data_IF_299697468932
#
_entry.id   IF_299697468932
#
_cell.length_a   1.000
_cell.length_b   1.000
_cell.length_c   1.000
_cell.angle_alpha   90.00
_cell.angle_beta   90.00
_cell.angle_gamma   90.00
#
_symmetry.space_group_name_H-M   'P 1'
#
loop_
_entity.id
_entity.type
_entity.pdbx_description
1 polymer ?
#
# COMPACT_ATOMS: atom_id res chain seq x y z
N UNK A 1 1.24 22.14 -13.11
CA UNK A 1 0.81 20.69 -12.91
C UNK A 1 1.70 20.18 -11.51
N UNK A 2 0.18 19.71 -10.95
CA UNK A 2 0.47 19.54 -8.99
C UNK A 2 1.89 18.52 -9.09
N UNK A 3 3.02 18.34 -7.90
CA UNK A 3 3.63 17.01 -8.24
C UNK A 3 2.96 15.46 -8.25
N UNK A 4 1.48 15.48 -7.59
CA UNK A 4 0.67 14.29 -7.64
C UNK A 4 0.04 14.15 -9.32
N UNK A 5 0.06 14.96 -9.93
CA UNK A 5 -0.51 14.92 -11.21
C UNK A 5 0.94 14.56 -11.99
N UNK A 6 1.90 15.12 -12.02
CA UNK A 6 3.13 14.46 -12.62
C UNK A 6 3.48 13.10 -11.95
N UNK A 7 3.33 12.33 -11.26
CA UNK A 7 3.43 11.24 -10.95
C UNK A 7 2.61 10.38 -11.22
N UNK A 8 1.45 10.95 -10.83
CA UNK A 8 0.42 10.13 -11.46
C UNK A 8 0.51 9.67 -13.40
N UNK A 9 0.93 10.71 -13.35
CA UNK A 9 0.92 10.67 -15.62
C UNK A 9 2.37 9.77 -15.53
N UNK A 10 3.14 9.77 -15.02
CA UNK A 10 4.17 8.91 -14.81
C UNK A 10 4.34 7.56 -14.90
N UNK A 11 3.38 7.31 -14.00
CA UNK A 11 3.07 6.24 -13.49
C UNK A 11 2.12 5.28 -14.47
N UNK A 12 1.48 6.35 -15.09
CA UNK A 12 0.42 5.29 -16.11
C UNK A 12 1.38 5.19 -17.77
N UNK A 13 2.67 5.90 -17.80
CA UNK A 13 3.23 6.11 -18.75
C UNK A 13 4.31 4.95 -18.67
N UNK A 14 4.97 4.84 -17.33
CA UNK A 14 5.60 3.58 -17.65
C UNK A 14 4.80 2.36 -17.32
N UNK A 15 3.51 2.12 -16.82
CA UNK A 15 2.74 1.18 -16.89
C UNK A 15 2.41 0.75 -18.68
N UNK A 16 2.30 1.73 -19.34
CA UNK A 16 2.39 1.33 -21.05
C UNK A 16 3.83 1.12 -21.55
N UNK A 17 4.75 1.36 -21.13
CA UNK A 17 6.14 1.16 -21.37
C UNK A 17 6.37 -0.50 -21.54
N UNK A 18 6.05 -0.64 -19.68
CA UNK A 18 6.23 -1.98 -19.14
C UNK A 18 5.07 -2.96 -20.00
N UNK A 19 4.20 -2.55 -20.39
CA UNK A 19 3.56 -3.08 -21.07
C UNK A 19 3.84 -3.88 -22.59
N UNK A 20 4.56 -2.69 -23.23
CA UNK A 20 5.33 -2.76 -24.68
C UNK A 20 6.38 -3.78 -24.33
N UNK A 21 7.18 -3.45 -23.54
CA UNK A 21 8.34 -4.30 -23.56
C UNK A 21 7.57 -5.64 -23.08
N UNK A 22 6.81 -5.83 -22.73
CA UNK A 22 6.56 -7.66 -21.94
C UNK A 22 5.72 -8.12 -23.32
N UNK A 23 5.61 -7.18 -24.34
CA UNK A 23 4.49 -7.72 -25.71
C UNK A 23 5.54 -8.21 -26.88
N UNK A 24 6.93 -7.42 -26.41
CA UNK A 24 8.43 -7.63 -27.42
C UNK A 24 8.94 -9.26 -26.24
N UNK A 25 8.88 -9.57 -25.33
CA UNK A 25 9.66 -10.38 -24.72
C UNK A 25 10.66 -9.51 -24.41
N UNK A 26 10.90 -8.13 -24.01
CA UNK A 26 11.87 -7.54 -23.28
C UNK A 26 12.07 -7.53 -21.75
N UNK A 27 11.99 -8.43 -20.98
CA UNK A 27 11.96 -8.80 -19.92
C UNK A 27 12.80 -8.05 -18.89
N UNK A 28 13.47 -7.40 -19.15
CA UNK A 28 14.68 -7.07 -18.46
C UNK A 28 14.27 -5.11 -18.19
N UNK A 29 13.97 -4.93 -19.74
CA UNK A 29 13.44 -3.91 -19.95
C UNK A 29 11.94 -3.16 -18.92
N UNK A 30 10.93 -4.42 -19.56
CA UNK A 30 10.09 -4.35 -18.48
C UNK A 30 10.35 -4.53 -16.64
N UNK A 31 11.16 -5.12 -16.25
CA UNK A 31 11.45 -5.07 -14.94
C UNK A 31 11.21 -3.36 -14.74
N UNK A 32 12.44 -2.84 -15.30
CA UNK A 32 12.60 -1.46 -15.01
C UNK A 32 11.91 -0.50 -15.06
N UNK A 33 10.84 -0.81 -16.01
CA UNK A 33 9.57 0.22 -16.61
C UNK A 33 8.54 -0.07 -15.46
N UNK A 34 8.13 -1.32 -14.73
CA UNK A 34 7.51 -1.75 -13.34
C UNK A 34 8.33 -0.99 -12.64
N UNK A 35 9.13 -0.85 -12.04
CA UNK A 35 10.51 -0.36 -10.79
C UNK A 35 9.97 1.58 -11.28
N UNK A 36 10.09 2.27 -12.01
CA UNK A 36 9.52 2.78 -12.25
C UNK A 36 8.13 3.68 -12.04
N UNK A 37 7.10 2.76 -12.31
CA UNK A 37 5.75 2.57 -12.16
C UNK A 37 5.45 2.60 -10.80
N UNK A 38 6.03 1.57 -9.96
CA UNK A 38 6.10 1.52 -8.38
C UNK A 38 6.46 2.53 -7.66
N UNK A 39 7.63 3.32 -8.35
CA UNK A 39 8.49 4.46 -7.54
C UNK A 39 7.05 5.93 -7.91
N UNK A 40 6.56 5.95 -8.77
CA UNK A 40 5.44 7.21 -9.50
C UNK A 40 4.85 7.26 -8.27
N UNK A 41 3.84 5.88 -8.07
CA UNK A 41 2.30 5.43 -7.21
C UNK A 41 2.88 5.55 -6.15
N UNK A 42 4.19 5.36 -5.40
CA UNK A 42 4.80 5.29 -3.67
C UNK A 42 5.18 7.01 -4.00
N UNK A 43 5.97 7.50 -4.94
CA UNK A 43 5.33 9.65 -4.53
C UNK A 43 4.08 9.51 -4.99
N UNK A 44 3.09 9.49 -5.28
CA UNK A 44 1.66 9.44 -5.49
C UNK A 44 1.23 9.85 -3.78
N UNK A 45 1.04 8.36 -3.30
CA UNK A 45 1.00 7.84 -1.67
C UNK A 45 2.09 8.67 -0.95
N UNK A 46 2.95 9.04 -0.68
CA UNK A 46 4.34 10.07 -0.57
C UNK A 46 3.37 11.14 -0.32
N UNK A 47 3.09 12.32 -1.42
CA UNK A 47 2.04 13.36 -1.21
C UNK A 47 0.72 12.94 -0.68
N UNK A 48 -0.08 11.91 -0.90
CA UNK A 48 -1.30 12.54 -0.21
C UNK A 48 -0.69 12.02 1.76
N UNK A 49 0.08 11.75 2.04
CA UNK A 49 0.35 11.26 3.46
C UNK A 49 0.05 11.82 4.48
N UNK A 50 -0.11 13.01 4.63
CA UNK A 50 -0.40 14.42 5.35
C UNK A 50 -1.68 14.83 5.68
N UNK A 51 -2.51 14.46 4.15
CA UNK A 51 -3.99 14.77 4.12
C UNK A 51 -4.22 13.09 4.82
N UNK A 52 -4.22 12.19 4.10
CA UNK A 52 -4.75 10.87 4.59
C UNK A 52 -4.84 10.55 6.06
N UNK A 53 -3.67 10.69 7.16
CA UNK A 53 -3.66 10.68 8.11
C UNK A 53 -4.46 11.53 9.05
N UNK A 54 -4.92 12.85 8.26
CA UNK A 54 -5.73 14.08 9.00
C UNK A 54 -7.70 13.19 8.99
N UNK A 55 -7.26 12.42 7.79
CA UNK A 55 -8.61 11.73 7.01
C UNK A 55 -9.06 10.55 8.39
N UNK A 56 -7.98 9.46 8.30
CA UNK A 56 -7.95 8.55 9.12
C UNK A 56 -8.61 9.13 10.61
N UNK A 57 -7.88 9.94 11.57
CA UNK A 57 -8.22 10.33 12.37
C UNK A 57 -9.28 11.07 12.48
N UNK A 58 -10.29 11.63 11.97
CA UNK A 58 -11.16 12.51 11.85
C UNK A 58 -12.37 11.23 11.51
N UNK A 59 -12.06 10.44 10.98
CA UNK A 59 -13.10 9.25 10.79
C UNK A 59 -12.83 8.43 11.87
N UNK A 60 -11.76 7.74 12.62
CA UNK A 60 -11.61 7.27 13.89
C UNK A 60 -12.27 7.77 14.72
N UNK A 61 -12.25 8.82 15.38
CA UNK A 61 -12.74 9.93 16.04
C UNK A 61 -14.38 9.52 16.34
N UNK A 62 -14.61 10.21 14.97
CA UNK A 62 -16.42 9.77 14.77
C UNK A 62 -16.95 8.51 14.72
N UNK A 63 -16.54 7.52 15.19
CA UNK A 63 -16.69 5.82 14.77
C UNK A 63 -16.53 5.75 15.96
N UNK A 64 -15.83 6.30 17.34
CA UNK A 64 -15.57 6.03 18.61
C UNK A 64 -16.26 7.07 19.28
N UNK A 65 -17.20 7.45 18.75
CA UNK A 65 -18.33 8.01 19.85
C UNK A 65 -19.35 7.34 20.21
N UNK A 66 -19.13 6.96 21.17
CA UNK A 66 -19.87 6.22 21.87
C UNK A 66 -21.44 6.58 21.68
N UNK A 67 -22.51 5.71 21.70
CA UNK A 67 -24.28 6.59 21.41
C UNK A 67 -24.23 7.17 22.98
N UNK A 68 -25.03 8.54 22.91
CA UNK A 68 -25.09 9.23 24.10
C UNK A 68 -25.97 8.48 24.86
N UNK A 69 -25.74 7.23 26.35
CA UNK A 69 -26.36 7.14 27.26
C UNK A 69 -26.77 7.71 27.78
N UNK A 70 -28.43 7.35 27.62
CA UNK A 70 -29.19 7.88 28.31
C UNK A 70 -28.57 8.37 29.95
N UNK A 71 -29.11 9.58 30.25
CA UNK A 71 -28.84 10.16 31.52
C UNK A 71 -28.97 8.81 32.82
N UNK A 72 -27.88 8.82 33.77
CA UNK A 72 -28.10 7.79 34.99
C UNK A 72 -29.56 8.82 35.61
N UNK A 73 -30.48 8.05 35.29
CA UNK A 73 -31.97 8.46 36.44
C UNK A 73 -31.34 8.21 37.65
N UNK A 74 -30.78 9.76 38.67
CA UNK A 74 -31.20 9.73 40.20
C UNK A 74 -32.02 9.59 40.62
N UNK A 75 -33.03 8.24 40.92
CA UNK A 75 -33.76 7.74 41.66
C UNK A 75 -33.18 7.42 43.20
N UNK A 76 -33.61 8.48 43.90
CA UNK A 76 -33.17 8.54 45.37
C UNK A 76 -33.89 7.28 46.00
N UNK A 77 -33.17 6.43 47.18
CA UNK A 77 -34.13 5.86 48.07
C UNK A 77 -33.15 5.31 49.53
N UNK A 78 -33.68 6.08 50.54
CA UNK A 78 -33.03 5.52 51.97
C UNK A 78 -33.06 4.27 52.67
N UNK A 79 -32.03 3.78 53.18
CA UNK A 79 -31.62 2.98 54.00
C UNK A 79 -32.75 1.06 54.59
N UNK A 80 -32.11 0.43 54.60
CA UNK A 80 -31.65 -0.57 55.19
C UNK A 80 -32.22 -2.21 55.38
N UNK A 81 -31.99 -3.30 55.01
CA UNK A 81 -32.34 -3.85 55.39
C UNK A 81 -30.98 -5.12 55.70
N UNK A 82 -30.28 -5.17 56.80
CA UNK A 82 -29.78 -7.09 56.58
C UNK A 82 -30.32 -8.14 57.17
N UNK A 83 -30.36 -9.02 56.20
CA UNK A 83 -30.40 -10.58 57.00
C UNK A 83 -30.04 -11.69 55.41
N UNK A 84 -29.22 -12.54 56.35
CA UNK A 84 -28.75 -13.74 55.09
C UNK A 84 -29.66 -15.04 55.00
N UNK A 85 -28.96 -15.51 54.02
CA UNK A 85 -29.00 -16.93 53.55
C UNK A 85 -30.32 -17.84 53.36
N UNK A 86 -30.48 -18.66 51.95
CA UNK A 86 -30.47 -19.99 51.94
C UNK A 86 -30.38 -20.37 50.05
N UNK A 87 -29.43 -21.08 49.60
CA UNK A 87 -29.52 -22.37 49.02
C UNK A 87 -30.48 -21.90 47.58
N UNK A 88 -30.09 -21.88 46.26
CA UNK A 88 -30.34 -22.83 45.37
C UNK A 88 -29.09 -22.26 44.29
N UNK A 89 -28.55 -23.76 43.27
CA UNK A 89 -27.91 -23.85 42.65
C UNK A 89 -28.15 -22.85 40.92
N UNK A 90 -27.18 -22.39 40.36
CA UNK A 90 -26.94 -22.73 38.92
C UNK A 90 -26.10 -21.66 38.57
N UNK A 91 -24.66 -22.80 38.59
CA UNK A 91 -23.48 -21.85 37.95
C UNK A 91 -23.60 -22.09 36.46
N UNK A 92 -23.17 -21.11 35.56
CA UNK A 92 -22.30 -21.44 34.21
C UNK A 92 -22.37 -19.94 33.46
N UNK A 93 -20.79 -19.81 33.60
CA UNK A 93 -19.78 -18.80 33.01
C UNK A 93 -19.80 -17.55 33.09
N UNK A 94 -19.12 -16.86 33.64
CA UNK A 94 -18.82 -15.16 33.32
C UNK A 94 -17.50 -15.60 32.88
N UNK A 95 -17.49 -15.27 31.55
CA UNK A 95 -15.98 -15.54 30.82
C UNK A 95 -16.30 -14.45 29.66
N UNK A 96 -16.31 -13.58 29.62
CA UNK A 96 -16.93 -12.93 28.23
C UNK A 96 -16.39 -11.60 28.28
N UNK A 97 -15.27 -11.12 27.75
CA UNK A 97 -14.82 -9.48 27.85
C UNK A 97 -15.53 -9.03 25.90
N UNK A 98 -16.72 -8.87 25.90
CA UNK A 98 -17.72 -8.70 24.86
C UNK A 98 -17.96 -7.20 24.28
N UNK A 99 -17.08 -6.57 24.21
CA UNK A 99 -17.21 -5.07 23.71
C UNK A 99 -18.77 -5.63 22.67
N UNK A 100 -19.67 -5.19 23.23
CA UNK A 100 -20.69 -4.85 22.63
C UNK A 100 -20.68 -3.51 21.75
N UNK A 101 -20.35 -3.52 20.39
CA UNK A 101 -20.60 -2.76 19.20
C UNK A 101 -21.33 -3.30 18.29
N UNK A 102 -22.68 -3.24 18.72
CA UNK A 102 -23.60 -3.41 17.96
C UNK A 102 -24.67 -2.53 17.97
N UNK A 103 -24.59 -1.35 17.05
CA UNK A 103 -24.96 -0.74 16.18
C UNK A 103 -24.98 -0.03 15.02
N UNK A 104 -25.43 0.44 14.33
CA UNK A 104 -25.24 0.54 12.65
C UNK A 104 -24.29 1.91 12.76
N UNK A 105 -23.14 1.61 12.76
CA UNK A 105 -22.04 3.26 12.09
C UNK A 105 -22.61 3.90 11.02
N UNK A 106 -23.44 4.46 11.11
CA UNK A 106 -24.09 5.21 9.93
C UNK A 106 -23.06 6.35 9.49
N UNK A 107 -22.39 6.08 8.34
CA UNK A 107 -21.26 7.38 8.04
C UNK A 107 -22.15 8.52 7.91
N UNK A 108 -21.74 9.29 8.82
CA UNK A 108 -22.41 10.49 8.81
C UNK A 108 -22.06 11.25 7.19
N UNK A 109 -22.88 11.20 6.69
CA UNK A 109 -23.61 12.05 5.28
C UNK A 109 -21.33 13.05 4.94
N UNK A 110 -21.39 13.74 6.03
CA UNK A 110 -20.29 14.80 6.04
C UNK A 110 -18.91 14.19 5.98
N UNK A 111 -19.16 12.65 6.47
CA UNK A 111 -17.48 12.11 6.37
C UNK A 111 -17.10 11.57 5.24
N UNK A 112 -18.37 11.82 4.04
CA UNK A 112 -18.35 10.44 3.09
C UNK A 112 -16.78 11.07 1.87
N UNK A 113 -16.51 12.57 1.93
CA UNK A 113 -15.16 12.68 1.21
C UNK A 113 -13.96 12.36 1.79
N UNK A 114 -13.94 12.05 3.01
CA UNK A 114 -12.51 11.79 3.59
C UNK A 114 -12.64 10.46 2.91
N UNK A 115 -14.19 9.41 3.28
CA UNK A 115 -13.85 7.83 2.85
C UNK A 115 -13.39 7.87 1.20
N UNK A 116 -13.88 8.78 0.19
CA UNK A 116 -13.70 8.57 -0.79
C UNK A 116 -11.96 8.68 -0.91
N UNK A 117 -11.71 10.14 -0.24
CA UNK A 117 -10.16 10.31 -0.60
C UNK A 117 -9.45 9.16 0.30
N UNK A 118 -9.27 8.25 1.57
CA UNK A 118 -8.78 7.01 1.76
C UNK A 118 -9.10 5.84 1.07
N UNK A 119 -9.91 5.67 0.52
CA UNK A 119 -9.91 5.00 -0.79
C UNK A 119 -9.20 4.86 -1.78
N UNK A 120 -9.38 5.93 -2.35
CA UNK A 120 -8.36 6.78 -3.29
C UNK A 120 -7.29 6.70 -2.90
N UNK A 121 -6.32 6.50 -1.72
CA UNK A 121 -5.07 6.64 -1.34
C UNK A 121 -4.69 4.84 -1.15
N UNK A 122 -5.65 4.53 -0.99
CA UNK A 122 -5.64 2.58 -0.89
C UNK A 122 -4.61 2.13 -2.17
N UNK A 123 -6.23 2.87 -2.84
CA UNK A 123 -6.00 2.54 -4.64
C UNK A 123 -4.30 2.26 -5.36
N UNK A 124 -3.76 3.47 -4.97
CA UNK A 124 -2.90 3.98 -5.20
C UNK A 124 -1.25 3.01 -4.29
N UNK A 125 -2.13 2.88 -3.36
CA UNK A 125 -0.95 1.82 -2.55
C UNK A 125 -1.12 0.46 -3.16
N UNK A 126 -2.36 0.01 -3.91
CA UNK A 126 -2.08 -1.21 -4.42
C UNK A 126 -1.83 -1.30 -5.22
N UNK A 127 -1.79 -0.01 -6.32
CA UNK A 127 -0.79 -0.18 -7.26
C UNK A 127 0.59 -0.30 -7.60
N UNK A 128 1.08 0.94 -6.24
CA UNK A 128 2.11 0.38 -5.78
C UNK A 128 2.79 -0.79 -5.90
N UNK A 129 1.92 -1.71 -4.88
CA UNK A 129 2.53 -3.43 -4.56
C UNK A 129 2.03 -4.23 -5.73
N UNK A 130 1.43 -3.79 -6.66
CA UNK A 130 0.99 -4.68 -7.87
C UNK A 130 2.63 -3.88 -8.79
N UNK A 131 2.83 -3.20 -9.25
CA UNK A 131 4.14 -2.65 -9.33
C UNK A 131 5.11 -3.11 -9.11
N UNK A 132 5.33 -2.94 -7.95
CA UNK A 132 6.38 -4.19 -7.35
C UNK A 132 6.47 -5.53 -7.72
N UNK A 133 5.37 -6.34 -7.40
CA UNK A 133 5.49 -7.45 -7.64
C UNK A 133 5.65 -8.30 -9.27
N UNK A 134 4.92 -7.33 -9.99
CA UNK A 134 5.20 -6.97 -11.65
C UNK A 134 6.93 -6.87 -12.00
N UNK A 135 7.29 -5.85 -11.55
CA UNK A 135 8.59 -5.95 -11.71
C UNK A 135 9.48 -7.23 -11.01
N UNK A 136 9.16 -7.46 -9.99
CA UNK A 136 9.67 -8.69 -9.47
C UNK A 136 9.82 -10.25 -9.92
N UNK A 137 8.86 -9.95 -10.83
CA UNK A 137 8.27 -11.18 -11.72
C UNK A 137 9.40 -11.18 -12.90
N UNK A 138 9.30 -10.09 -13.91
CA UNK A 138 10.03 -10.17 -15.08
C UNK A 138 11.49 -10.18 -14.64
N UNK A 139 11.64 -9.02 -13.03
CA UNK A 139 13.58 -9.43 -13.47
C UNK A 139 13.64 -11.08 -12.95
N UNK A 140 13.04 -11.49 -12.34
CA UNK A 140 12.82 -12.92 -12.13
C UNK A 140 13.19 -13.73 -13.61
N UNK A 141 12.18 -13.72 -14.30
CA UNK A 141 12.43 -14.02 -15.89
C UNK A 141 13.76 -13.57 -16.44
N UNK A 142 14.16 -12.42 -16.51
CA UNK A 142 15.44 -11.70 -16.77
C UNK A 142 16.69 -12.71 -16.51
N UNK A 143 16.71 -12.93 -15.02
CA UNK A 143 17.29 -13.54 -14.74
C UNK A 143 17.55 -15.10 -14.94
N UNK A 144 16.32 -15.47 -15.69
CA UNK A 144 16.39 -17.22 -16.03
C UNK A 144 16.88 -17.27 -17.77
N UNK A 145 17.02 -16.11 -18.54
CA UNK A 145 16.92 -16.09 -19.79
C UNK A 145 18.33 -15.29 -19.93
N UNK A 146 19.21 -14.43 -19.80
CA UNK A 146 20.30 -14.23 -19.70
C UNK A 146 21.31 -14.80 -19.64
N UNK A 147 21.98 -15.42 -20.44
CA UNK A 147 23.25 -16.41 -20.99
C UNK A 147 24.62 -15.71 -20.20
N UNK A 148 25.18 -16.41 -20.15
CA UNK A 148 26.54 -16.27 -19.19
C UNK A 148 27.14 -15.35 -19.16
N UNK A 149 27.76 -15.34 -20.41
CA UNK A 149 28.97 -14.29 -20.50
C UNK A 149 28.98 -13.17 -20.11
N UNK A 150 27.87 -12.43 -20.19
CA UNK A 150 27.12 -10.78 -19.72
C UNK A 150 26.41 -11.13 -19.19
N UNK A 151 26.11 -12.28 -18.32
CA UNK A 151 24.82 -12.28 -17.39
C UNK A 151 25.19 -11.23 -15.91
N UNK A 152 25.86 -11.64 -15.41
CA UNK A 152 27.10 -10.96 -14.20
C UNK A 152 26.26 -9.21 -14.29
N UNK A 153 27.27 -8.55 -14.58
CA UNK A 153 26.97 -7.20 -14.93
C UNK A 153 25.47 -6.60 -15.11
N UNK A 154 24.90 -7.11 -16.33
CA UNK A 154 23.61 -6.92 -16.26
C UNK A 154 22.30 -7.01 -15.55
N UNK A 155 22.38 -8.14 -14.82
CA UNK A 155 21.46 -8.27 -13.94
C UNK A 155 21.81 -8.11 -12.01
N UNK A 156 23.33 -7.56 -12.29
CA UNK A 156 23.21 -6.89 -10.99
C UNK A 156 22.77 -5.27 -11.03
N UNK A 157 23.05 -4.69 -12.20
CA UNK A 157 22.90 -3.79 -12.33
C UNK A 157 21.31 -3.44 -12.62
N UNK A 158 20.18 -4.51 -12.94
CA UNK A 158 18.93 -4.42 -12.75
C UNK A 158 18.63 -4.42 -11.19
N UNK A 159 19.43 -5.52 -10.66
CA UNK A 159 18.94 -5.85 -9.32
C UNK A 159 19.14 -4.50 -8.44
N UNK A 160 19.85 -3.61 -8.69
CA UNK A 160 20.68 -2.17 -8.12
C UNK A 160 19.04 -1.47 -8.00
N UNK A 161 18.65 -1.40 -9.38
CA UNK A 161 17.37 -0.36 -9.99
C UNK A 161 16.22 -1.49 -9.06
N UNK A 162 15.77 -2.54 -9.16
CA UNK A 162 14.50 -3.50 -8.39
C UNK A 162 14.85 -2.82 -6.67
N UNK A 163 16.16 -3.16 -6.10
CA UNK A 163 16.05 -3.09 -4.77
C UNK A 163 16.21 -1.40 -4.39
N UNK A 164 16.26 -0.09 -5.29
CA UNK A 164 16.67 0.65 -4.88
C UNK A 164 14.90 1.73 -4.35
N UNK A 165 15.74 2.68 -3.26
CA UNK A 165 14.38 2.93 -2.55
C UNK A 165 13.76 4.18 -3.35
N UNK A 166 12.47 4.54 -2.75
CA UNK A 166 11.62 5.26 -3.62
C UNK A 166 12.51 7.07 -3.44
N UNK A 167 13.00 6.88 -2.29
CA UNK A 167 13.56 8.28 -1.68
C UNK A 167 14.20 9.45 -2.57
N UNK A 168 15.14 8.66 -3.28
CA UNK A 168 16.04 9.30 -3.70
C UNK A 168 15.82 9.01 -5.52
N UNK A 169 14.69 9.83 -6.44
CA UNK A 169 14.55 10.24 -7.69
C UNK A 169 16.16 10.33 -8.49
N UNK A 170 16.96 11.03 -7.92
CA UNK A 170 17.90 11.14 -8.64
C UNK A 170 18.66 10.36 -8.90
N UNK A 171 19.25 9.37 -8.07
CA UNK A 171 20.02 8.42 -8.18
C UNK A 171 19.19 7.30 -8.56
N UNK A 172 17.95 7.17 -8.14
CA UNK A 172 16.97 6.21 -9.09
C UNK A 172 17.34 6.22 -10.90
N UNK A 173 16.83 7.75 -11.11
CA UNK A 173 16.90 7.80 -12.41
C UNK A 173 18.57 7.54 -13.19
N UNK A 174 19.58 7.55 -12.29
CA UNK A 174 21.28 7.10 -12.69
C UNK A 174 21.20 5.83 -12.69
N UNK A 175 20.87 4.87 -11.93
CA UNK A 175 20.47 3.50 -11.95
C UNK A 175 19.79 2.93 -12.73
N UNK A 176 18.87 3.47 -13.46
CA UNK A 176 17.87 3.11 -14.32
C UNK A 176 18.69 3.10 -15.86
N UNK A 177 19.36 4.38 -15.68
CA UNK A 177 19.94 4.41 -17.31
C UNK A 177 21.39 3.69 -17.42
N UNK A 178 21.94 3.30 -15.81
CA UNK A 178 22.91 2.27 -16.17
C UNK A 178 22.52 1.03 -16.63
N UNK A 179 21.43 0.95 -16.38
CA UNK A 179 20.93 -0.48 -16.54
C UNK A 179 20.45 -0.55 -17.72
N UNK A 180 20.00 0.00 -18.10
CA UNK A 180 19.44 0.12 -19.63
C UNK A 180 20.56 0.21 -20.35
N UNK A 181 21.23 1.23 -20.08
CA UNK A 181 22.82 0.81 -20.90
C UNK A 181 23.74 -0.95 -21.15
N UNK A 182 23.55 -1.20 -20.00
CA UNK A 182 23.87 -2.51 -19.67
C UNK A 182 22.90 -3.88 -20.58
N UNK A 183 21.62 -3.54 -20.50
CA UNK A 183 20.76 -3.74 -21.24
C UNK A 183 21.35 -4.08 -22.85
N UNK A 184 21.40 -2.86 -23.14
CA UNK A 184 21.57 -2.58 -24.74
C UNK A 184 22.60 -3.17 -24.75
N UNK A 185 23.94 -3.42 -23.99
CA UNK A 185 25.00 -4.28 -24.42
C UNK A 185 24.77 -5.67 -24.08
N UNK A 186 24.56 -6.03 -23.78
CA UNK A 186 23.85 -8.07 -23.61
C UNK A 186 23.14 -7.86 -24.75
N UNK A 187 22.36 -6.91 -25.66
CA UNK A 187 21.69 -7.56 -26.25
C UNK A 187 22.36 -7.74 -27.61
N UNK A 188 23.39 -7.09 -28.00
CA UNK A 188 24.18 -6.86 -28.92
C UNK A 188 25.66 -7.68 -29.07
N UNK A 189 26.01 -7.98 -27.45
CA UNK A 189 27.60 -8.56 -27.28
C UNK A 189 27.39 -10.07 -27.84
N UNK A 190 26.70 -10.85 -28.27
CA UNK A 190 26.08 -12.07 -28.46
C UNK A 190 26.70 -12.11 -30.36
N UNK A 191 27.12 -11.76 -30.78
CA UNK A 191 27.57 -11.33 -32.37
C UNK A 191 29.33 -10.70 -32.44
N UNK A 192 30.02 -11.54 -31.86
CA UNK A 192 31.53 -11.28 -32.22
C UNK A 192 31.87 -12.42 -32.62
N UNK A 193 32.25 -13.20 -33.38
CA UNK A 193 32.90 -14.48 -34.06
C UNK A 193 34.38 -14.34 -33.07
#
# INVERSE_FOLDING_TARGET
>A
MTQLQVYSTTAKLCELCAHEYETRNEVASAALAYKCMEVAYMRVVYCKHSSTNGDRHELQATLNIAPPGESPSSSASDVDNLNNQVIAEKAVLSKGTGSHVSGPHVVVARNRPNFVRLLDFTQDVNFAMEATRKSQNAFAVACATLEDAHKNDCICSIKRVIDFSFQDLEELIRLVKLAMEAISRSKFGGARN
#
